data_IF_037993108283
#
_entry.id   IF_037993108283
#
_cell.length_a   1.000
_cell.length_b   1.000
_cell.length_c   1.000
_cell.angle_alpha   90.00
_cell.angle_beta   90.00
_cell.angle_gamma   90.00
#
_symmetry.space_group_name_H-M   'P 1'
#
loop_
_entity.id
_entity.type
_entity.pdbx_description
1 polymer ?
#
# COMPACT_ATOMS: atom_id res chain seq x y z
N UNK A 1 35.01 7.53 26.11
CA UNK A 1 33.42 6.42 26.66
C UNK A 1 32.41 7.02 25.97
N UNK A 2 32.08 8.02 26.75
CA UNK A 2 30.78 9.05 26.08
C UNK A 2 30.44 9.19 24.70
N UNK A 3 31.33 9.23 24.32
CA UNK A 3 31.14 9.61 22.49
C UNK A 3 30.80 8.16 21.72
N UNK A 4 31.35 7.54 21.77
CA UNK A 4 31.44 6.16 21.60
C UNK A 4 29.83 5.47 21.50
N UNK A 5 28.97 5.58 22.68
CA UNK A 5 27.55 5.35 23.44
C UNK A 5 27.10 5.81 22.42
N UNK A 6 27.42 7.74 22.27
CA UNK A 6 26.29 8.15 21.61
C UNK A 6 25.91 8.02 20.14
N UNK A 7 27.44 7.58 19.40
CA UNK A 7 27.03 6.76 17.92
C UNK A 7 26.61 5.74 17.86
N UNK A 8 26.75 4.64 19.00
CA UNK A 8 26.06 3.68 18.88
C UNK A 8 24.74 3.44 19.38
N UNK A 9 24.49 4.75 20.37
CA UNK A 9 22.91 5.04 19.90
C UNK A 9 22.27 5.24 18.64
N UNK A 10 22.44 6.66 17.84
CA UNK A 10 22.51 6.88 16.70
C UNK A 10 22.81 6.08 15.77
N UNK A 11 23.27 5.22 15.67
CA UNK A 11 23.43 3.67 14.65
C UNK A 11 22.02 3.06 15.06
N UNK A 12 21.52 2.42 15.84
CA UNK A 12 20.98 1.85 17.24
C UNK A 12 19.10 2.78 16.50
N UNK A 13 19.65 3.69 16.50
CA UNK A 13 17.75 4.72 16.38
C UNK A 13 17.74 4.69 14.83
N UNK A 14 18.50 5.07 13.93
CA UNK A 14 18.89 4.94 12.44
C UNK A 14 18.39 3.89 11.88
N UNK A 15 18.84 2.30 12.33
CA UNK A 15 18.45 1.38 12.19
C UNK A 15 16.92 0.80 12.25
N UNK A 16 16.75 0.71 13.31
CA UNK A 16 15.28 0.91 13.66
C UNK A 16 14.42 1.62 12.66
N UNK A 17 14.79 3.28 12.50
CA UNK A 17 13.74 3.80 11.57
C UNK A 17 13.88 3.38 10.05
N UNK A 18 14.67 2.73 10.09
CA UNK A 18 14.81 2.59 8.52
C UNK A 18 13.85 0.61 8.56
N UNK A 19 14.50 0.07 9.96
CA UNK A 19 13.48 -0.86 9.56
C UNK A 19 11.68 -0.71 9.60
N UNK A 20 11.57 0.07 10.40
CA UNK A 20 10.13 0.52 10.83
C UNK A 20 9.86 0.79 9.12
N UNK A 21 10.20 2.32 8.48
CA UNK A 21 9.75 2.55 7.40
C UNK A 21 9.79 0.75 6.46
N UNK A 22 10.89 -0.02 6.54
CA UNK A 22 10.83 -0.79 5.01
C UNK A 22 9.58 -1.67 5.42
N UNK A 23 9.18 -2.34 6.78
CA UNK A 23 8.47 -2.85 7.28
C UNK A 23 6.86 -2.91 7.54
N UNK A 24 6.36 -1.21 7.32
CA UNK A 24 5.37 -0.46 7.34
C UNK A 24 4.70 -1.02 6.09
N UNK A 25 4.32 -1.90 5.81
CA UNK A 25 3.30 -2.36 4.33
C UNK A 25 1.85 -1.82 5.07
N UNK A 26 1.41 -1.10 4.16
CA UNK A 26 -0.51 -0.45 3.85
C UNK A 26 -1.14 -2.02 3.85
N UNK A 27 -2.00 -2.28 4.87
CA UNK A 27 -3.16 -3.57 4.51
C UNK A 27 -3.39 -3.38 3.38
N UNK A 28 -3.97 -4.93 2.52
CA UNK A 28 -4.77 -5.19 1.47
C UNK A 28 -5.81 -4.34 0.98
N UNK A 29 -6.52 -3.73 2.48
CA UNK A 29 -7.74 -2.96 2.13
C UNK A 29 -7.37 -1.89 1.86
N UNK A 30 -6.35 -0.91 2.46
CA UNK A 30 -6.11 0.66 2.11
C UNK A 30 -5.64 0.06 1.19
N UNK A 31 -4.94 -0.13 0.52
CA UNK A 31 -4.44 -0.70 -0.79
C UNK A 31 -5.37 -0.07 -2.30
N UNK A 32 -6.70 -1.39 -1.81
CA UNK A 32 -7.78 -1.58 -2.81
C UNK A 32 -8.38 -0.34 -2.92
N UNK A 33 -8.48 0.34 -1.33
CA UNK A 33 -9.47 1.71 -1.39
C UNK A 33 -8.60 2.57 -1.92
N UNK A 34 -7.71 3.16 -2.20
CA UNK A 34 -7.01 3.67 -3.02
C UNK A 34 -7.45 3.95 -4.42
N UNK A 35 -7.43 2.53 -5.11
CA UNK A 35 -7.26 2.02 -6.38
C UNK A 35 -8.72 2.86 -6.64
N UNK A 36 -9.73 2.30 -5.66
CA UNK A 36 -11.03 2.76 -6.17
C UNK A 36 -11.28 3.81 -6.26
N UNK A 37 -10.88 4.96 -5.05
CA UNK A 37 -11.04 6.00 -5.36
C UNK A 37 -10.54 6.51 -6.43
N UNK A 38 -8.94 6.25 -6.77
CA UNK A 38 -8.43 6.75 -8.49
C UNK A 38 -9.56 6.46 -9.33
N UNK A 39 -9.86 4.96 -9.63
CA UNK A 39 -10.85 4.63 -10.32
C UNK A 39 -11.78 5.09 -10.52
N UNK A 40 -12.58 5.81 -9.66
CA UNK A 40 -13.35 6.67 -9.37
C UNK A 40 -13.73 7.85 -9.50
N UNK A 41 -12.08 8.31 -9.31
CA UNK A 41 -12.07 9.50 -9.76
C UNK A 41 -11.70 10.28 -11.18
N UNK A 42 -11.14 8.72 -11.61
CA UNK A 42 -10.91 9.23 -13.13
C UNK A 42 -12.41 8.77 -14.16
N UNK A 43 -13.37 7.49 -13.60
CA UNK A 43 -14.46 7.60 -14.46
C UNK A 43 -15.21 8.63 -14.69
N UNK A 44 -15.34 9.34 -13.49
CA UNK A 44 -16.09 10.23 -13.16
C UNK A 44 -17.84 9.85 -12.60
N UNK A 45 -19.01 10.64 -12.50
CA UNK A 45 -19.74 10.27 -11.95
C UNK A 45 -21.28 9.58 -12.84
N UNK A 46 -20.68 8.96 -13.65
CA UNK A 46 -21.43 8.30 -14.19
C UNK A 46 -22.09 6.83 -13.54
N UNK A 47 -23.34 7.28 -13.12
CA UNK A 47 -24.19 6.23 -12.69
C UNK A 47 -24.06 6.50 -11.14
N UNK A 48 -24.75 6.60 -10.15
CA UNK A 48 -23.95 6.95 -8.53
C UNK A 48 -24.80 5.45 -8.35
N UNK A 49 -26.37 5.33 -8.98
CA UNK A 49 -27.30 4.25 -8.19
C UNK A 49 -27.04 2.21 -8.22
N UNK A 50 -26.14 2.31 -9.05
CA UNK A 50 -25.21 1.21 -9.03
C UNK A 50 -24.10 0.77 -8.86
N UNK A 51 -23.47 1.88 -8.59
CA UNK A 51 -22.16 2.26 -8.15
C UNK A 51 -21.56 1.26 -6.95
N UNK A 52 -22.20 1.55 -5.93
CA UNK A 52 -21.61 0.98 -3.91
C UNK A 52 -22.08 -0.88 -4.22
N UNK A 53 -22.90 -1.30 -4.87
CA UNK A 53 -22.68 -2.68 -4.85
C UNK A 53 -21.88 -3.07 -5.15
N UNK A 54 -21.50 -2.53 -6.71
CA UNK A 54 -20.18 -3.16 -7.52
C UNK A 54 -18.72 -2.65 -6.85
N UNK A 55 -18.99 -1.60 -6.51
CA UNK A 55 -17.71 -1.31 -5.42
C UNK A 55 -17.23 -1.94 -4.61
N UNK A 56 -18.22 -2.30 -3.89
CA UNK A 56 -18.32 -3.15 -2.90
C UNK A 56 -17.46 -5.01 -3.24
N UNK A 57 -18.40 -5.29 -4.70
CA UNK A 57 -17.17 -6.66 -5.20
C UNK A 57 -16.23 -6.23 -5.58
N UNK A 58 -15.99 -5.42 -6.16
CA UNK A 58 -14.65 -4.91 -6.40
C UNK A 58 -13.51 -4.43 -5.50
N UNK A 59 -13.94 -4.25 -4.09
CA UNK A 59 -12.98 -4.13 -3.20
C UNK A 59 -12.80 -5.37 -2.57
N UNK A 60 -14.23 -6.54 -2.60
CA UNK A 60 -13.81 -7.89 -1.97
C UNK A 60 -12.68 -8.31 -2.81
N UNK A 61 -12.61 -8.47 -4.23
CA UNK A 61 -12.15 -9.23 -5.34
C UNK A 61 -10.74 -8.88 -5.11
N UNK A 62 -10.25 -7.48 -4.84
CA UNK A 62 -8.76 -6.68 -5.15
C UNK A 62 -8.29 -7.27 -4.14
N UNK A 63 -8.94 -6.96 -2.48
CA UNK A 63 -8.73 -8.05 -1.15
C UNK A 63 -7.78 -9.27 -1.21
N UNK A 64 -8.94 -9.55 -2.08
CA UNK A 64 -8.52 -11.22 -1.91
C UNK A 64 -7.29 -11.42 -3.05
N UNK A 65 -7.56 -10.43 -4.03
CA UNK A 65 -5.95 -10.70 -4.80
C UNK A 65 -5.22 -10.36 -4.51
N UNK A 66 -4.97 -9.32 -3.60
CA UNK A 66 -3.61 -8.80 -2.45
C UNK A 66 -3.36 -9.39 -1.84
N UNK A 67 -4.43 -9.96 -1.14
CA UNK A 67 -4.09 -11.23 0.32
C UNK A 67 -3.53 -12.52 -0.53
N UNK A 68 -3.80 -12.92 -1.73
CA UNK A 68 -3.05 -13.48 -2.14
C UNK A 68 -2.36 -14.10 -2.58
N UNK A 69 -1.47 -12.36 -3.18
CA UNK A 69 -0.51 -11.97 -3.83
C UNK A 69 0.75 -11.73 -2.69
N UNK A 70 0.38 -11.28 -1.50
CA UNK A 70 1.11 -11.16 0.23
C UNK A 70 1.02 -12.67 0.51
N UNK A 71 0.41 -13.95 0.40
CA UNK A 71 0.59 -15.26 0.59
C UNK A 71 1.53 -15.78 -0.03
N UNK A 72 1.59 -15.54 -1.40
CA UNK A 72 2.28 -16.16 -2.41
C UNK A 72 4.04 -14.98 -2.85
N UNK A 73 3.93 -13.88 -2.53
CA UNK A 73 5.02 -13.40 -2.86
C UNK A 73 6.02 -13.05 -1.24
N UNK A 74 5.21 -13.17 -0.32
CA UNK A 74 5.60 -12.80 0.80
C UNK A 74 5.39 -10.95 1.02
N UNK A 75 5.98 -10.74 2.34
CA UNK A 75 5.74 -9.43 2.93
C UNK A 75 6.33 -8.52 2.66
N UNK A 76 7.75 -8.74 1.88
CA UNK A 76 8.48 -7.53 1.27
C UNK A 76 8.17 -6.95 0.10
N UNK A 77 7.89 -8.30 -0.67
CA UNK A 77 7.52 -7.96 -2.25
C UNK A 77 5.94 -7.22 -1.93
N UNK A 78 5.22 -7.48 -1.66
CA UNK A 78 3.64 -6.62 -1.26
C UNK A 78 4.01 -5.56 -0.85
N UNK A 79 4.68 -5.18 0.28
CA UNK A 79 5.15 -4.33 1.02
C UNK A 79 5.96 -3.38 -0.22
N UNK A 80 6.91 -3.45 -1.26
CA UNK A 80 6.83 -2.63 -2.36
C UNK A 80 6.00 -2.42 -2.79
N UNK A 81 5.24 -3.18 -3.62
CA UNK A 81 3.44 -3.02 -4.46
C UNK A 81 2.90 -2.10 -3.88
N UNK A 82 2.77 -2.17 -2.49
CA UNK A 82 1.45 -1.70 -1.69
C UNK A 82 2.37 -0.20 -1.69
N UNK A 83 3.37 0.45 -1.37
CA UNK A 83 3.96 1.62 -1.20
C UNK A 83 3.92 2.28 -2.97
N UNK A 84 3.95 1.65 -3.89
CA UNK A 84 4.52 1.61 -5.23
C UNK A 84 2.87 2.53 -5.53
N UNK A 85 1.88 1.39 -5.23
CA UNK A 85 0.40 1.83 -5.25
C UNK A 85 -0.10 3.07 -4.42
N UNK A 86 0.34 3.15 -3.31
CA UNK A 86 -0.12 4.28 -2.15
C UNK A 86 0.52 5.30 -2.53
N UNK A 87 1.49 5.37 -3.53
CA UNK A 87 2.36 6.75 -3.96
C UNK A 87 1.82 6.90 -5.37
N UNK A 88 1.15 6.27 -6.27
CA UNK A 88 0.66 6.93 -7.45
C UNK A 88 -0.55 7.58 -7.34
N UNK A 89 -0.62 8.97 -8.21
CA UNK A 89 -1.90 9.64 -8.51
C UNK A 89 -3.18 9.25 -9.22
N UNK A 90 -2.76 8.00 -10.04
CA UNK A 90 -3.39 8.13 -11.70
C UNK A 90 -3.65 6.50 -11.56
N UNK A 91 -4.61 5.42 -12.02
CA UNK A 91 -4.83 4.22 -12.41
C UNK A 91 -3.58 3.65 -13.11
N UNK A 92 -3.08 4.27 -14.33
CA UNK A 92 -2.19 4.17 -14.85
C UNK A 92 -0.70 4.06 -14.45
N UNK A 93 -0.49 5.08 -13.38
CA UNK A 93 0.71 4.49 -12.29
C UNK A 93 1.06 3.59 -11.52
N UNK A 94 -0.43 3.31 -11.02
CA UNK A 94 -0.64 2.25 -10.45
C UNK A 94 -0.65 0.95 -10.85
N UNK A 95 -0.96 0.72 -12.34
CA UNK A 95 -0.69 -0.48 -12.83
C UNK A 95 0.77 -0.75 -13.30
N UNK A 96 1.42 0.54 -13.72
CA UNK A 96 3.13 0.10 -13.67
C UNK A 96 4.03 -0.32 -12.79
N UNK A 97 2.94 -0.81 -11.19
CA UNK A 97 3.55 -1.29 -9.86
C UNK A 97 2.98 -2.81 -9.96
#
# INVERSE_FOLDING_TARGET
MRIAGVIFLTLVAFLTLVWFFLLRAPSPEVVCDHIIEMTVAEVGDKAPNARDALIDQLRLRCTKEKRTKLRLRGKYYYAEYAKCVMRSETLAEAEGC
#
